data_IF_616125483240
#
_entry.id   IF_616125483240
#
_cell.length_a   1.000
_cell.length_b   1.000
_cell.length_c   1.000
_cell.angle_alpha   90.00
_cell.angle_beta   90.00
_cell.angle_gamma   90.00
#
_symmetry.space_group_name_H-M   'P 1'
#
loop_
_entity.id
_entity.type
_entity.pdbx_description
1 polymer ?
#
# COMPACT_ATOMS: atom_id res chain seq x y z
N UNK A 1 -19.58 17.78 11.39
CA UNK A 1 -19.32 17.83 9.88
C UNK A 1 -18.67 16.78 9.28
N UNK A 2 -18.93 15.83 8.63
CA UNK A 2 -18.00 15.00 7.81
C UNK A 2 -18.03 15.02 6.52
N UNK A 3 -16.60 15.45 5.85
CA UNK A 3 -16.12 15.85 4.96
C UNK A 3 -15.52 14.78 4.71
N UNK A 4 -15.41 13.84 4.78
CA UNK A 4 -15.10 12.24 4.11
C UNK A 4 -15.52 12.34 2.81
N UNK A 5 -14.64 12.75 1.75
CA UNK A 5 -14.54 12.59 0.24
C UNK A 5 -14.47 10.74 0.55
N UNK A 6 -15.58 10.04 0.61
CA UNK A 6 -15.63 8.60 -0.25
C UNK A 6 -15.52 8.48 -1.22
N UNK A 7 -13.59 8.03 -1.39
CA UNK A 7 -13.28 8.28 -2.81
C UNK A 7 -13.92 7.11 -3.55
N UNK A 8 -14.72 5.94 -2.59
CA UNK A 8 -14.74 4.77 -3.57
C UNK A 8 -15.78 5.13 -4.77
N UNK A 9 -16.89 5.71 -4.46
CA UNK A 9 -17.69 5.85 -6.18
C UNK A 9 -17.03 6.42 -7.20
N UNK A 10 -16.19 6.78 -6.56
CA UNK A 10 -15.66 7.58 -8.26
C UNK A 10 -14.12 6.66 -8.61
N UNK A 11 -13.28 5.87 -7.64
CA UNK A 11 -12.73 4.96 -8.44
C UNK A 11 -13.22 3.56 -8.89
N UNK A 12 -14.78 3.59 -8.16
CA UNK A 12 -15.77 2.36 -8.79
C UNK A 12 -15.82 2.90 -10.28
N UNK A 13 -16.50 4.20 -10.64
CA UNK A 13 -16.51 4.47 -11.84
C UNK A 13 -16.06 4.70 -12.55
N UNK A 14 -14.32 5.33 -12.34
CA UNK A 14 -13.42 5.05 -13.59
C UNK A 14 -13.04 3.88 -13.76
N UNK A 15 -13.37 2.81 -12.97
CA UNK A 15 -12.33 1.49 -13.00
C UNK A 15 -13.76 0.38 -13.94
N UNK A 16 -15.07 0.70 -14.00
CA UNK A 16 -16.35 0.61 -14.87
C UNK A 16 -15.64 1.38 -16.34
N UNK A 17 -15.61 2.44 -16.54
CA UNK A 17 -15.55 3.41 -17.62
C UNK A 17 -14.46 2.41 -18.40
N UNK A 18 -13.06 2.30 -17.62
CA UNK A 18 -11.96 1.86 -18.26
C UNK A 18 -11.94 -0.04 -18.99
N UNK A 19 -13.20 -0.86 -18.05
CA UNK A 19 -13.12 -1.78 -18.35
C UNK A 19 -14.09 -1.73 -20.04
N UNK A 20 -14.94 -1.09 -19.60
CA UNK A 20 -15.74 -0.62 -20.83
C UNK A 20 -15.03 -0.42 -21.97
N UNK A 21 -14.24 0.46 -22.29
CA UNK A 21 -13.70 1.31 -23.35
C UNK A 21 -12.69 0.19 -23.77
N UNK A 22 -11.99 -1.33 -22.88
CA UNK A 22 -11.41 -2.08 -23.21
C UNK A 22 -11.92 -3.38 -24.06
N UNK A 23 -13.43 -3.18 -24.24
CA UNK A 23 -14.21 -4.63 -24.90
C UNK A 23 -15.01 -4.02 -26.32
N UNK A 24 -14.63 -2.47 -26.81
CA UNK A 24 -14.95 -1.91 -27.72
C UNK A 24 -13.40 -2.08 -28.45
N UNK A 25 -12.05 -2.06 -28.00
CA UNK A 25 -11.24 -2.12 -29.05
C UNK A 25 -10.76 -2.86 -29.35
N UNK A 26 -11.16 -4.15 -29.21
CA UNK A 26 -10.55 -5.36 -29.36
C UNK A 26 -10.95 -5.95 -30.68
N UNK A 27 -10.92 -5.14 -32.15
CA UNK A 27 -11.29 -5.50 -33.33
C UNK A 27 -10.75 -4.46 -34.08
N UNK A 28 -9.30 -4.79 -34.29
CA UNK A 28 -8.71 -4.09 -35.60
C UNK A 28 -6.88 -5.42 -35.03
N UNK A 29 -7.41 -6.09 -36.13
CA UNK A 29 -5.84 -6.50 -37.24
C UNK A 29 -4.16 -6.27 -36.98
N UNK A 30 -3.69 -7.60 -36.96
CA UNK A 30 -2.23 -7.93 -36.93
C UNK A 30 -1.40 -6.77 -37.96
N UNK A 31 -0.67 -6.44 -36.87
CA UNK A 31 1.12 -6.24 -37.84
C UNK A 31 2.32 -5.65 -36.40
N UNK A 32 2.94 -5.84 -36.56
CA UNK A 32 4.30 -5.75 -36.05
C UNK A 32 4.79 -5.19 -34.59
N UNK A 33 5.97 -5.94 -33.88
CA UNK A 33 6.71 -5.33 -32.71
C UNK A 33 6.78 -3.90 -32.98
N UNK A 34 6.48 -3.36 -31.53
CA UNK A 34 7.71 -2.42 -31.46
C UNK A 34 6.86 -2.31 -30.01
N UNK A 35 7.32 -2.77 -28.51
CA UNK A 35 7.64 -2.10 -27.12
C UNK A 35 7.68 -1.17 -26.97
N UNK A 36 6.27 -0.12 -27.53
CA UNK A 36 6.32 1.15 -26.73
C UNK A 36 5.32 0.41 -25.49
N UNK A 37 5.84 0.60 -24.23
CA UNK A 37 5.10 0.71 -23.35
C UNK A 37 4.50 2.10 -23.01
N UNK A 38 3.70 2.23 -23.78
CA UNK A 38 2.54 3.62 -23.34
C UNK A 38 2.31 3.44 -22.12
N UNK A 39 2.96 4.27 -21.05
CA UNK A 39 2.26 4.32 -19.76
C UNK A 39 1.06 5.18 -19.85
N UNK A 40 -0.21 4.39 -20.37
CA UNK A 40 -1.46 5.02 -20.67
C UNK A 40 -1.40 5.15 -18.38
N UNK A 41 -1.60 6.62 -18.73
CA UNK A 41 -1.43 7.99 -17.83
C UNK A 41 -2.96 7.38 -17.34
N UNK A 42 -3.67 6.92 -16.24
CA UNK A 42 -4.73 6.44 -15.56
C UNK A 42 -4.84 7.59 -14.90
N UNK A 43 -5.91 8.27 -15.55
CA UNK A 43 -6.63 9.45 -14.34
C UNK A 43 -6.66 8.92 -13.04
N UNK A 44 -8.00 7.99 -12.91
CA UNK A 44 -7.78 7.62 -11.19
C UNK A 44 -7.04 7.30 -10.29
N UNK A 45 -5.50 6.81 -10.90
CA UNK A 45 -4.61 6.63 -10.16
C UNK A 45 -3.89 7.58 -9.24
N UNK A 46 -4.20 8.85 -10.14
CA UNK A 46 -3.41 10.30 -9.35
C UNK A 46 -4.27 10.92 -8.76
N UNK A 47 -5.90 10.64 -9.32
CA UNK A 47 -6.93 11.01 -8.05
C UNK A 47 -7.05 10.89 -7.04
N UNK A 48 -6.75 9.05 -6.67
CA UNK A 48 -6.48 8.41 -5.43
C UNK A 48 -5.34 8.69 -5.02
N UNK A 49 -4.24 8.64 -5.42
CA UNK A 49 -2.89 9.69 -4.63
C UNK A 49 -3.24 10.79 -4.31
N UNK A 50 -3.93 11.90 -4.33
CA UNK A 50 -4.49 13.06 -4.40
C UNK A 50 -5.58 12.94 -3.24
N UNK A 51 -6.07 12.06 -3.19
CA UNK A 51 -7.22 11.85 -2.01
C UNK A 51 -6.50 11.11 -0.94
N UNK A 52 -5.69 10.40 -1.14
CA UNK A 52 -4.45 9.49 0.11
C UNK A 52 -3.88 10.64 0.82
N UNK A 53 -3.22 11.48 -0.10
CA UNK A 53 -2.22 12.80 0.03
C UNK A 53 -3.30 13.89 1.26
N UNK A 54 -4.59 13.90 0.63
CA UNK A 54 -5.42 14.98 1.64
C UNK A 54 -6.01 14.32 2.92
N UNK A 55 -5.76 12.96 2.62
CA UNK A 55 -6.60 12.03 3.79
C UNK A 55 -5.66 12.15 5.05
N UNK A 56 -6.91 12.35 6.17
CA UNK A 56 -6.24 12.53 7.60
C UNK A 56 -4.93 11.22 8.10
N UNK A 57 -3.96 11.71 8.37
CA UNK A 57 -3.38 10.61 8.79
C UNK A 57 -3.66 8.83 9.46
N UNK A 58 -4.28 9.53 10.38
CA UNK A 58 -5.73 8.16 11.08
C UNK A 58 -6.13 7.61 10.02
N UNK A 59 -6.74 8.15 9.46
CA UNK A 59 -7.58 8.05 8.48
C UNK A 59 -6.89 6.62 6.84
N UNK A 60 -5.99 7.41 6.73
CA UNK A 60 -4.87 6.55 5.69
C UNK A 60 -4.28 5.56 6.36
N UNK A 61 -3.98 5.30 7.54
CA UNK A 61 -3.66 4.27 8.65
C UNK A 61 -4.76 3.28 8.43
N UNK A 62 -5.85 3.96 8.99
CA UNK A 62 -7.35 2.91 8.73
C UNK A 62 -7.39 2.11 7.29
N UNK A 63 -6.97 3.18 6.11
CA UNK A 63 -7.08 2.36 4.48
C UNK A 63 -6.33 1.55 4.34
N UNK A 64 -5.04 1.83 4.94
CA UNK A 64 -3.81 0.76 4.41
C UNK A 64 -4.55 -0.37 4.73
N UNK A 65 -4.65 -0.48 6.54
CA UNK A 65 -4.63 -1.42 7.32
C UNK A 65 -6.44 -2.66 6.62
N UNK A 66 -7.11 -1.71 5.97
CA UNK A 66 -8.36 -2.51 5.57
C UNK A 66 -7.91 -3.15 4.04
N UNK A 67 -7.15 -2.26 2.91
CA UNK A 67 -6.20 -2.61 1.76
C UNK A 67 -5.24 -4.42 2.49
N UNK A 68 -4.53 -4.52 3.42
CA UNK A 68 -3.48 -5.44 3.93
C UNK A 68 -4.64 -6.66 4.11
N UNK A 69 -5.88 -6.50 5.06
CA UNK A 69 -6.68 -7.22 5.24
C UNK A 69 -7.48 -7.77 4.34
N UNK A 70 -7.65 -7.65 3.03
CA UNK A 70 -7.95 -7.46 1.66
C UNK A 70 -7.13 -8.43 1.01
N UNK A 71 -5.74 -8.43 1.24
CA UNK A 71 -4.63 -9.11 0.89
C UNK A 71 -4.11 -10.33 1.55
N UNK A 72 -4.92 -11.00 2.82
CA UNK A 72 -5.12 -11.68 3.41
C UNK A 72 -4.30 -11.77 4.77
N UNK A 73 -3.84 -10.40 4.94
CA UNK A 73 -3.31 -10.01 6.29
C UNK A 73 -4.13 -10.05 7.47
N UNK A 74 -4.13 -10.93 8.52
CA UNK A 74 -5.00 -10.63 9.72
C UNK A 74 -4.51 -9.50 10.65
N UNK A 75 -5.34 -8.67 10.69
CA UNK A 75 -4.34 -7.00 11.39
C UNK A 75 -5.19 -7.01 12.57
N UNK A 76 -4.59 -6.85 13.76
CA UNK A 76 -5.06 -6.61 15.02
C UNK A 76 -5.48 -5.27 15.34
N UNK A 77 -6.93 -5.42 15.94
CA UNK A 77 -7.77 -4.18 15.48
C UNK A 77 -6.65 -3.21 17.02
N UNK A 78 -6.81 -4.19 18.32
CA UNK A 78 -6.26 -4.32 19.67
C UNK A 78 -5.00 -3.25 19.90
N UNK A 79 -4.23 -3.39 19.00
CA UNK A 79 -2.65 -3.23 19.32
C UNK A 79 -2.42 -1.94 19.26
N UNK A 80 -3.20 -1.06 17.70
CA UNK A 80 -2.33 0.10 17.59
C UNK A 80 -2.99 1.21 18.53
N UNK A 81 -3.76 1.15 19.41
CA UNK A 81 -4.10 2.31 20.39
C UNK A 81 -2.90 2.31 21.26
N UNK A 82 -2.52 1.54 21.81
CA UNK A 82 -1.40 1.28 23.24
C UNK A 82 -0.06 1.76 22.90
N UNK A 83 0.49 1.54 21.47
CA UNK A 83 1.82 1.48 20.93
C UNK A 83 2.00 2.85 20.31
N UNK A 84 1.18 3.91 19.84
CA UNK A 84 1.60 4.48 19.09
C UNK A 84 2.37 5.57 19.51
N UNK A 85 2.62 5.60 20.99
CA UNK A 85 3.69 6.45 21.55
C UNK A 85 4.93 6.36 22.01
N UNK A 86 5.77 5.10 21.21
CA UNK A 86 6.83 4.98 21.97
C UNK A 86 7.28 4.43 20.46
N UNK A 87 7.35 3.95 18.97
CA UNK A 87 8.12 3.65 17.95
C UNK A 87 7.99 3.48 16.84
N UNK A 88 7.30 4.22 15.88
CA UNK A 88 6.76 3.69 14.86
C UNK A 88 6.21 2.88 14.15
N UNK A 89 5.56 1.78 14.90
CA UNK A 89 4.83 0.88 14.39
C UNK A 89 3.38 1.06 14.47
N UNK A 90 2.39 0.92 13.55
CA UNK A 90 1.04 1.31 13.37
C UNK A 90 0.03 0.04 14.15
N UNK A 91 0.61 -1.42 13.78
CA UNK A 91 0.24 -2.57 14.27
C UNK A 91 1.05 -3.04 13.69
N UNK A 92 0.13 -4.67 13.93
CA UNK A 92 0.50 -6.00 13.79
C UNK A 92 -0.35 -6.71 13.27
N UNK A 93 -0.10 -7.89 12.28
CA UNK A 93 -1.22 -8.95 11.55
C UNK A 93 -0.04 -9.83 11.87
N UNK A 94 -1.39 -10.99 11.45
CA UNK A 94 -0.72 -12.20 11.13
C UNK A 94 -1.09 -13.16 9.43
N UNK A 95 -0.20 -13.54 8.79
CA UNK A 95 -0.42 -14.35 7.85
C UNK A 95 -0.09 -15.82 7.84
N UNK A 96 -1.16 -16.18 7.72
CA UNK A 96 -1.54 -17.90 7.94
C UNK A 96 -0.93 -18.51 6.48
N UNK A 97 -0.30 -19.34 6.48
CA UNK A 97 0.28 -20.27 4.79
C UNK A 97 -1.03 -21.34 4.79
N UNK A 98 -0.96 -22.13 3.51
CA UNK A 98 -1.53 -23.17 3.51
C UNK A 98 -1.13 -24.34 4.88
N UNK A 99 -0.11 -24.28 4.90
CA UNK A 99 0.10 -25.39 6.03
C UNK A 99 0.59 -25.38 7.23
N UNK A 100 -0.80 -24.12 7.54
CA UNK A 100 -0.59 -24.01 8.78
C UNK A 100 0.04 -22.83 9.76
N UNK A 101 1.20 -22.56 9.23
CA UNK A 101 2.19 -21.79 9.74
C UNK A 101 1.49 -20.18 9.48
N UNK A 102 1.85 -20.02 10.75
CA UNK A 102 1.69 -18.31 11.76
C UNK A 102 2.48 -17.66 11.24
N UNK A 103 2.61 -16.23 10.95
CA UNK A 103 3.71 -15.77 10.60
C UNK A 103 3.32 -13.84 11.49
N UNK A 104 3.98 -13.65 11.82
CA UNK A 104 3.77 -12.11 12.75
C UNK A 104 4.25 -11.01 11.91
N UNK A 105 3.87 -10.02 11.71
CA UNK A 105 4.31 -8.68 10.45
C UNK A 105 3.94 -7.42 11.08
N UNK A 106 5.07 -7.24 10.87
CA UNK A 106 4.54 -5.31 11.62
C UNK A 106 4.37 -4.71 10.75
N UNK A 107 3.93 -3.42 10.77
CA UNK A 107 2.71 -3.08 9.97
C UNK A 107 3.06 -0.97 10.32
N UNK A 108 3.77 -0.88 9.14
CA UNK A 108 3.31 0.89 9.61
C UNK A 108 2.91 1.27 8.21
N UNK A 109 2.18 2.33 8.37
CA UNK A 109 1.36 3.39 7.52
C UNK A 109 1.84 4.66 6.91
N UNK A 110 2.55 5.01 6.57
CA UNK A 110 3.06 6.35 7.01
C UNK A 110 2.78 7.64 5.68
N UNK A 111 1.54 8.08 5.57
CA UNK A 111 1.32 9.49 4.83
C UNK A 111 2.55 10.60 4.64
N UNK A 112 3.02 10.95 3.78
CA UNK A 112 4.61 11.48 3.90
C UNK A 112 4.69 12.60 2.68
N UNK A 113 5.28 13.66 2.55
CA UNK A 113 4.82 14.77 1.46
C UNK A 113 6.25 14.10 0.98
N UNK A 114 7.01 13.88 -0.16
CA UNK A 114 8.26 13.84 -0.60
C UNK A 114 8.54 12.03 -0.27
N UNK A 115 10.06 12.11 -0.70
CA UNK A 115 10.41 10.63 -0.42
C UNK A 115 10.43 10.16 0.78
N UNK A 116 10.15 8.99 1.28
CA UNK A 116 10.63 8.33 2.48
C UNK A 116 11.84 8.14 2.73
N UNK A 117 12.92 8.51 3.60
CA UNK A 117 14.21 7.92 3.44
C UNK A 117 14.75 7.13 4.62
N UNK A 118 16.09 6.67 4.17
CA UNK A 118 16.38 4.95 4.86
C UNK A 118 16.69 5.14 6.84
N UNK A 119 16.71 6.23 7.56
CA UNK A 119 16.30 6.83 8.71
C UNK A 119 15.07 6.67 9.35
N UNK A 120 13.74 6.22 8.41
CA UNK A 120 12.35 5.98 9.18
C UNK A 120 12.44 4.28 8.49
N UNK A 121 13.06 3.66 7.80
CA UNK A 121 13.19 2.30 7.33
C UNK A 121 13.71 1.84 9.04
N UNK A 122 14.58 1.97 9.18
CA UNK A 122 15.75 1.57 10.40
C UNK A 122 15.27 1.82 11.55
N UNK A 123 14.69 2.72 11.39
CA UNK A 123 13.58 3.04 12.89
C UNK A 123 12.34 1.74 13.06
N UNK A 124 11.69 1.88 11.56
CA UNK A 124 11.10 0.77 11.53
C UNK A 124 11.48 -0.72 12.20
N UNK A 125 12.76 -0.70 11.24
CA UNK A 125 13.36 -2.34 11.69
C UNK A 125 13.71 -2.38 12.90
N UNK A 126 13.96 -1.29 13.94
CA UNK A 126 13.93 -1.30 15.42
C UNK A 126 12.35 -2.02 15.65
N UNK A 127 11.86 -1.45 15.71
CA UNK A 127 10.30 -1.69 15.89
C UNK A 127 9.55 -2.97 15.74
N UNK A 128 10.18 -3.89 14.77
CA UNK A 128 10.28 -5.36 14.49
C UNK A 128 10.62 -5.91 15.90
N UNK A 129 12.18 -5.59 15.50
CA UNK A 129 12.67 -6.13 16.76
C UNK A 129 12.23 -6.26 17.89
N UNK A 130 11.96 -5.43 18.58
CA UNK A 130 11.31 -4.92 19.74
C UNK A 130 10.28 -5.65 20.11
N UNK A 131 9.29 -6.37 19.05
CA UNK A 131 8.14 -6.69 18.64
C UNK A 131 8.47 -8.33 18.40
N UNK A 132 9.17 -8.84 18.02
CA UNK A 132 9.58 -10.00 17.32
C UNK A 132 8.66 -10.43 16.00
N UNK A 133 8.48 -9.22 15.37
CA UNK A 133 7.89 -9.28 14.02
C UNK A 133 9.00 -10.31 13.17
N UNK A 134 8.16 -11.18 12.10
CA UNK A 134 9.03 -11.84 11.51
C UNK A 134 9.63 -11.24 9.75
N UNK A 135 8.51 -10.14 9.74
CA UNK A 135 8.81 -9.50 8.55
C UNK A 135 8.02 -8.15 8.76
N UNK A 136 8.33 -7.33 8.50
CA UNK A 136 7.32 -5.87 8.01
C UNK A 136 6.89 -5.26 7.03
N UNK A 137 5.72 -4.68 6.97
CA UNK A 137 5.38 -3.78 5.50
C UNK A 137 5.29 -2.60 6.04
N UNK A 138 6.07 -1.78 5.22
CA UNK A 138 5.73 -0.30 4.73
C UNK A 138 4.99 0.24 4.13
N UNK A 139 4.22 0.83 4.20
CA UNK A 139 3.22 1.88 3.17
C UNK A 139 3.30 3.22 3.20
N UNK A 140 3.53 3.68 2.07
CA UNK A 140 3.33 5.17 1.78
C UNK A 140 2.57 5.37 0.98
N UNK A 141 2.06 6.73 0.85
CA UNK A 141 0.71 7.11 -0.34
C UNK A 141 2.33 8.16 -1.44
N UNK A 142 3.64 7.97 -0.99
CA UNK A 142 4.45 8.85 -1.46
C UNK A 142 5.45 7.79 -2.12
N UNK A 143 6.86 7.70 -2.30
CA UNK A 143 7.86 7.01 -2.88
C UNK A 143 8.60 6.67 -2.04
N UNK A 144 9.79 5.94 -1.90
CA UNK A 144 10.77 5.59 -1.10
C UNK A 144 12.11 6.25 -1.95
N UNK A 145 13.12 6.82 -1.11
CA UNK A 145 15.03 6.87 -1.53
C UNK A 145 15.19 5.66 -1.93
N UNK A 146 16.04 5.95 -2.84
CA UNK A 146 17.32 4.60 -3.67
C UNK A 146 17.74 4.04 -1.72
N UNK A 147 18.21 4.73 -1.68
CA UNK A 147 18.93 4.24 0.04
C UNK A 147 17.89 3.53 1.22
N UNK A 148 16.51 3.72 1.20
CA UNK A 148 15.47 3.46 1.62
C UNK A 148 15.27 1.86 1.39
N UNK A 149 15.31 1.49 -0.50
CA UNK A 149 14.77 0.44 -0.62
C UNK A 149 16.04 -0.34 -0.22
N UNK A 150 17.23 0.14 -0.87
CA UNK A 150 18.42 -0.74 -0.55
C UNK A 150 18.30 -0.93 1.33
N UNK A 151 18.14 -0.18 1.91
CA UNK A 151 18.07 -0.82 4.02
C UNK A 151 17.11 -1.72 3.99
N UNK A 152 15.98 -1.60 3.33
CA UNK A 152 14.65 -2.73 3.36
C UNK A 152 14.69 -3.99 3.10
N UNK A 153 16.00 -4.13 2.66
CA UNK A 153 16.82 -5.72 1.38
C UNK A 153 17.94 -6.15 2.66
N UNK A 154 18.35 -4.87 3.30
CA UNK A 154 19.58 -5.76 4.28
C UNK A 154 19.00 -6.18 5.49
N UNK A 155 19.69 -7.09 6.10
CA UNK A 155 19.96 -7.47 7.45
C UNK A 155 18.57 -8.52 7.18
N UNK A 156 18.51 -9.33 8.51
CA UNK A 156 18.00 -10.90 8.77
C UNK A 156 16.45 -10.85 8.43
N UNK A 157 15.97 -9.84 8.25
CA UNK A 157 14.63 -9.36 8.48
C UNK A 157 14.25 -8.60 7.22
N UNK A 158 13.29 -8.81 6.17
CA UNK A 158 13.39 -8.27 4.59
C UNK A 158 12.02 -7.20 5.05
N UNK A 159 12.02 -6.09 4.75
CA UNK A 159 11.14 -5.08 5.17
C UNK A 159 10.13 -4.71 3.24
N UNK A 160 9.10 -5.04 3.47
CA UNK A 160 8.27 -4.90 2.10
C UNK A 160 7.83 -3.46 1.75
N UNK A 161 8.33 -2.54 1.10
CA UNK A 161 8.07 -1.51 0.75
C UNK A 161 6.53 -1.16 -0.42
N UNK A 162 5.96 -0.96 -0.40
CA UNK A 162 4.62 -0.55 -0.54
C UNK A 162 4.71 1.06 -0.99
N UNK A 163 4.91 1.38 -2.14
CA UNK A 163 4.69 2.96 -2.12
C UNK A 163 3.23 3.33 -3.16
N UNK A 164 3.11 5.03 -3.25
CA UNK A 164 1.65 5.03 -3.96
C UNK A 164 1.46 4.42 -5.04
N UNK A 165 2.22 4.07 -6.33
CA UNK A 165 1.74 3.42 -7.09
C UNK A 165 1.20 2.14 -6.79
N UNK A 166 2.05 1.19 -6.44
CA UNK A 166 1.72 0.08 -5.93
C UNK A 166 0.36 -0.34 -5.26
N UNK A 167 0.15 1.07 -4.10
CA UNK A 167 -1.79 0.89 -3.44
C UNK A 167 -2.39 0.82 -4.68
N UNK A 168 -2.19 1.86 -5.96
CA UNK A 168 -3.15 1.57 -6.91
C UNK A 168 -3.16 0.41 -7.03
N UNK A 169 -2.40 -0.35 -7.95
CA UNK A 169 -2.05 -1.62 -8.28
C UNK A 169 -3.24 -2.60 -7.47
N UNK A 170 -2.85 -2.45 -5.84
CA UNK A 170 -3.73 -3.19 -5.23
C UNK A 170 -4.87 -3.12 -4.95
N UNK A 171 -5.10 -1.57 -5.10
CA UNK A 171 -6.26 -1.39 -5.08
C UNK A 171 -7.66 -1.73 -6.03
N UNK A 172 -6.79 -1.74 -7.51
CA UNK A 172 -7.62 -2.25 -8.55
C UNK A 172 -7.44 -3.84 -8.45
N UNK A 173 -6.55 -4.48 -8.09
CA UNK A 173 -6.76 -6.44 -8.59
C UNK A 173 -7.56 -6.29 -7.31
N UNK A 174 -7.63 -6.07 -5.70
CA UNK A 174 -8.59 -6.33 -4.28
C UNK A 174 -9.93 -5.85 -4.93
N UNK A 175 -10.05 -5.20 -6.09
CA UNK A 175 -11.28 -3.96 -5.70
C UNK A 175 -11.80 -3.71 -4.38
N UNK A 176 -10.71 -2.96 -3.71
CA UNK A 176 -11.05 -2.08 -2.98
C UNK A 176 -10.82 -0.64 -2.88
N UNK A 177 -12.40 -0.76 -2.85
CA UNK A 177 -12.98 1.35 -3.04
C UNK A 177 -13.98 1.71 -1.96
#
# INVERSE_FOLDING_TARGET
FDGAHDVRPVVEKMISEQRQNRITDSDIDDTDDQEDTDEVDEPWRQQLLDALMKMNPKKFELFCRGLLTKMGIDVEDEIGVQYVADGGLDGFGYVRSDDYRTTRVALQAKRWQGKVSAPEIDKFRGAMDKFNAEFGIFITNSDFTREAVKTAREGTRIITLINGDQICDLVAKYNYY
#
